data_IF_748518208531
#
_entry.id   IF_748518208531
#
_cell.length_a   1.000
_cell.length_b   1.000
_cell.length_c   1.000
_cell.angle_alpha   90.00
_cell.angle_beta   90.00
_cell.angle_gamma   90.00
#
_symmetry.space_group_name_H-M   'P 1'
#
loop_
_entity.id
_entity.type
_entity.pdbx_description
1 polymer ?
#
# COMPACT_ATOMS: atom_id res chain seq x y z
N UNK A 1 -28.31 37.29 -22.63
CA UNK A 1 -28.39 36.36 -21.43
C UNK A 1 -29.26 35.02 -22.14
N UNK A 2 -29.38 34.27 -23.13
CA UNK A 2 -29.47 32.85 -23.18
C UNK A 2 -28.10 32.23 -23.23
N UNK A 3 -26.90 32.25 -23.11
CA UNK A 3 -25.45 31.79 -23.45
C UNK A 3 -25.01 31.33 -22.13
N UNK A 4 -25.57 32.18 -20.69
CA UNK A 4 -25.03 31.77 -19.56
C UNK A 4 -26.18 30.43 -19.14
N UNK A 5 -27.18 30.13 -19.44
CA UNK A 5 -27.66 29.41 -19.10
C UNK A 5 -27.50 27.86 -19.81
N UNK A 6 -26.96 27.84 -20.99
CA UNK A 6 -26.51 26.67 -21.48
C UNK A 6 -25.19 26.17 -20.98
N UNK A 7 -24.66 26.90 -20.09
CA UNK A 7 -22.70 27.16 -19.74
C UNK A 7 -23.23 26.39 -18.53
N UNK A 8 -23.94 26.61 -17.21
CA UNK A 8 -24.96 26.16 -16.07
C UNK A 8 -25.23 24.76 -16.90
N UNK A 9 -25.97 24.28 -17.42
CA UNK A 9 -26.33 22.68 -17.44
C UNK A 9 -25.23 22.18 -18.07
N UNK A 10 -24.43 22.55 -18.87
CA UNK A 10 -23.31 21.38 -19.47
C UNK A 10 -22.54 21.23 -18.37
N UNK A 11 -22.20 22.31 -17.81
CA UNK A 11 -21.46 22.50 -16.26
C UNK A 11 -22.16 21.24 -15.20
N UNK A 12 -23.55 21.20 -15.03
CA UNK A 12 -23.84 20.55 -13.92
C UNK A 12 -24.11 18.82 -14.17
N UNK A 13 -23.58 18.71 -15.66
CA UNK A 13 -23.77 17.52 -16.17
C UNK A 13 -22.28 16.91 -16.51
N UNK A 14 -21.33 17.36 -16.51
CA UNK A 14 -20.07 17.11 -16.58
C UNK A 14 -19.53 16.06 -15.10
N UNK A 15 -20.26 14.86 -14.66
CA UNK A 15 -19.74 14.01 -13.66
C UNK A 15 -18.09 14.12 -13.77
N UNK A 16 -17.82 14.29 -12.97
CA UNK A 16 -15.86 14.01 -12.98
C UNK A 16 -15.73 12.61 -12.80
N UNK A 17 -14.97 12.28 -13.99
CA UNK A 17 -14.36 11.26 -14.85
C UNK A 17 -13.42 11.25 -13.12
N UNK A 18 -13.48 9.99 -12.10
CA UNK A 18 -12.72 9.97 -11.43
C UNK A 18 -11.08 9.39 -12.00
N UNK A 19 -10.60 9.71 -12.15
CA UNK A 19 -8.67 9.63 -12.30
C UNK A 19 -8.43 8.13 -12.04
N UNK A 20 -7.85 7.11 -12.85
CA UNK A 20 -7.87 6.38 -12.72
C UNK A 20 -6.45 5.61 -12.20
N UNK A 21 -6.62 5.59 -10.75
CA UNK A 21 -5.45 5.64 -9.87
C UNK A 21 -5.14 3.93 -9.87
N UNK A 22 -4.94 3.18 -11.23
CA UNK A 22 -5.19 1.70 -10.76
C UNK A 22 -3.73 0.70 -10.60
N UNK A 23 -2.90 1.81 -10.68
CA UNK A 23 -1.34 1.09 -10.79
C UNK A 23 -1.17 1.28 -8.96
N UNK A 24 -1.39 2.54 -8.55
CA UNK A 24 -1.07 3.50 -7.32
C UNK A 24 -2.08 2.62 -6.04
N UNK A 25 -3.41 2.59 -6.55
CA UNK A 25 -4.35 1.16 -5.52
C UNK A 25 -4.03 -0.32 -5.74
N UNK A 26 -3.18 -0.82 -6.66
CA UNK A 26 -2.35 -2.16 -6.61
C UNK A 26 -1.49 -2.37 -5.84
N UNK A 27 -0.67 -1.20 -6.27
CA UNK A 27 0.82 -0.82 -5.14
C UNK A 27 0.16 -0.98 -3.74
N UNK A 28 -0.39 -0.24 -3.63
CA UNK A 28 -0.70 0.24 -2.08
C UNK A 28 -1.69 -0.63 -1.17
N UNK A 29 -2.74 -1.85 -2.44
CA UNK A 29 -2.85 -3.17 -1.95
C UNK A 29 -2.16 -4.10 -1.49
N UNK A 30 -1.03 -4.36 -2.61
CA UNK A 30 -0.04 -5.39 -2.70
C UNK A 30 1.11 -4.76 -1.15
N UNK A 31 1.62 -3.74 -0.90
CA UNK A 31 1.95 -3.40 -0.02
C UNK A 31 1.65 -3.91 1.16
N UNK A 32 -0.01 -3.15 1.57
CA UNK A 32 -0.19 -3.70 3.16
C UNK A 32 -0.70 -5.16 3.15
N UNK A 33 -0.52 -5.65 2.31
CA UNK A 33 -0.73 -7.03 2.11
C UNK A 33 0.04 -8.26 2.79
N UNK A 34 1.22 -7.49 1.85
CA UNK A 34 2.47 -8.28 1.94
C UNK A 34 3.22 -8.16 3.23
N UNK A 35 2.69 -6.91 3.63
CA UNK A 35 3.53 -6.39 5.24
C UNK A 35 3.05 -7.44 6.88
N UNK A 36 1.27 -6.98 5.91
CA UNK A 36 0.86 -8.15 7.04
C UNK A 36 1.10 -9.51 6.99
N UNK A 37 1.56 -9.97 5.67
CA UNK A 37 2.17 -11.45 5.73
C UNK A 37 3.23 -11.64 6.74
N UNK A 38 4.11 -10.65 6.29
CA UNK A 38 5.58 -10.08 6.67
C UNK A 38 5.19 -10.61 8.24
N UNK A 39 4.38 -9.40 8.75
CA UNK A 39 3.98 -9.68 10.10
C UNK A 39 4.02 -10.87 10.82
N UNK A 40 2.52 -11.52 10.51
CA UNK A 40 2.43 -12.57 10.52
C UNK A 40 3.17 -13.72 10.83
N UNK A 41 3.63 -14.25 9.65
CA UNK A 41 5.04 -15.27 9.14
C UNK A 41 6.57 -14.92 10.27
N UNK A 42 6.79 -13.36 10.74
CA UNK A 42 8.09 -13.00 11.31
C UNK A 42 7.58 -13.27 12.72
N UNK A 43 6.43 -12.93 13.33
CA UNK A 43 5.79 -13.15 14.56
C UNK A 43 5.92 -14.76 15.14
N UNK A 44 6.22 -15.52 14.42
CA UNK A 44 6.11 -17.20 14.58
C UNK A 44 7.54 -17.93 13.96
N UNK A 45 8.22 -18.73 15.24
CA UNK A 45 9.18 -19.04 14.84
C UNK A 45 9.62 -19.65 13.26
N UNK A 46 8.03 -20.89 13.68
CA UNK A 46 8.41 -21.88 12.48
C UNK A 46 8.35 -21.29 11.36
N UNK A 47 7.94 -20.35 11.20
CA UNK A 47 8.17 -19.30 9.82
C UNK A 47 8.70 -18.21 9.52
N UNK A 48 9.93 -17.88 10.67
CA UNK A 48 10.39 -16.56 10.33
C UNK A 48 11.03 -16.19 9.35
N UNK A 49 11.99 -17.56 8.47
CA UNK A 49 12.38 -16.99 7.02
C UNK A 49 11.67 -16.45 5.90
N UNK A 50 10.46 -17.20 5.82
CA UNK A 50 9.48 -16.62 4.52
C UNK A 50 8.60 -15.01 5.49
N UNK A 51 8.96 -14.70 6.36
CA UNK A 51 8.25 -13.68 7.12
C UNK A 51 9.89 -12.51 6.76
N UNK A 52 10.99 -13.16 7.13
CA UNK A 52 11.70 -12.09 6.96
C UNK A 52 12.06 -11.65 5.33
N UNK A 53 11.82 -12.65 4.56
CA UNK A 53 11.96 -12.72 3.10
C UNK A 53 10.95 -11.42 2.35
N UNK A 54 9.48 -11.63 3.18
CA UNK A 54 8.30 -10.66 2.86
C UNK A 54 8.75 -9.64 3.78
N UNK A 55 9.00 -9.27 4.49
CA UNK A 55 9.73 -7.90 4.98
C UNK A 55 10.33 -7.28 4.21
N UNK A 56 11.30 -8.01 4.09
CA UNK A 56 12.81 -7.21 2.98
C UNK A 56 11.89 -6.72 1.37
N UNK A 57 10.98 -7.62 1.06
CA UNK A 57 10.10 -6.47 -0.31
C UNK A 57 9.24 -6.45 -0.05
N UNK A 58 8.47 -6.15 1.10
CA UNK A 58 7.56 -5.70 1.51
C UNK A 58 7.50 -3.73 1.81
N UNK A 59 8.60 -4.05 2.50
CA UNK A 59 8.85 -2.45 3.26
C UNK A 59 9.79 -1.49 2.17
N UNK A 60 10.62 -2.00 1.28
CA UNK A 60 10.98 -1.53 0.01
C UNK A 60 9.74 -1.08 -0.69
N UNK A 61 8.80 -1.78 -1.43
CA UNK A 61 7.21 -1.85 -1.84
C UNK A 61 6.72 -0.76 -1.31
N UNK A 62 6.20 -0.91 0.05
CA UNK A 62 5.34 0.63 0.53
C UNK A 62 6.34 1.24 0.77
N UNK A 63 7.18 1.57 0.89
CA UNK A 63 8.10 2.79 0.57
C UNK A 63 8.07 3.33 -0.82
N UNK A 64 8.32 3.17 -1.80
CA UNK A 64 8.12 2.99 -3.03
C UNK A 64 6.62 3.59 -3.64
N UNK A 65 5.68 2.83 -3.26
CA UNK A 65 4.07 3.06 -3.15
C UNK A 65 3.73 4.32 -2.81
N UNK A 66 4.63 4.84 -1.96
CA UNK A 66 4.29 5.72 -0.75
C UNK A 66 4.13 7.15 -1.77
N UNK A 67 5.92 6.88 -2.23
CA UNK A 67 6.51 8.38 -2.98
C UNK A 67 5.31 8.66 -4.06
N UNK A 68 4.73 7.61 -4.92
CA UNK A 68 3.90 7.78 -5.83
C UNK A 68 2.14 7.89 -5.81
N UNK A 69 2.14 7.59 -4.47
CA UNK A 69 0.46 7.54 -4.12
C UNK A 69 -0.05 9.09 -4.58
N UNK A 70 -1.11 9.23 -5.57
CA UNK A 70 -1.95 10.07 -5.73
C UNK A 70 -2.60 10.20 -5.00
N UNK A 71 -3.67 9.68 -3.89
CA UNK A 71 -4.43 9.78 -2.96
C UNK A 71 -3.99 9.44 -1.64
N UNK A 72 -4.31 10.08 -0.35
CA UNK A 72 -4.67 9.94 0.93
C UNK A 72 -4.93 8.50 1.41
N UNK A 73 -5.93 8.22 1.10
CA UNK A 73 -6.33 6.55 1.00
C UNK A 73 -5.18 5.47 0.39
N UNK A 74 -4.46 5.49 -0.35
CA UNK A 74 -3.36 5.02 -0.61
C UNK A 74 -2.17 4.98 0.24
N UNK A 75 -1.78 6.21 0.78
CA UNK A 75 -0.65 6.93 1.68
C UNK A 75 -0.94 5.98 2.88
N UNK A 76 -2.39 5.88 3.36
CA UNK A 76 -2.85 4.99 4.79
C UNK A 76 -2.57 3.71 4.45
N UNK A 77 -2.90 3.20 3.30
CA UNK A 77 -2.23 1.74 3.61
C UNK A 77 -1.33 1.30 3.15
N UNK A 78 -0.18 2.09 2.31
CA UNK A 78 1.46 2.43 2.61
C UNK A 78 1.84 2.24 3.97
N UNK A 79 1.30 2.89 4.38
CA UNK A 79 1.88 3.27 6.38
C UNK A 79 1.21 2.55 6.93
N UNK A 80 0.68 1.47 6.97
CA UNK A 80 0.17 0.37 7.67
C UNK A 80 1.51 -0.87 7.04
N UNK A 81 1.14 -0.89 5.78
CA UNK A 81 2.17 -2.23 4.90
C UNK A 81 3.74 -1.77 5.60
N UNK A 82 4.06 -0.18 5.74
CA UNK A 82 5.39 -0.52 6.16
C UNK A 82 5.63 -0.46 7.52
N UNK A 83 4.75 -0.53 8.40
CA UNK A 83 5.09 -0.78 9.90
C UNK A 83 5.18 -2.15 9.98
N UNK A 84 3.56 -2.96 9.54
CA UNK A 84 4.21 -3.97 9.14
C UNK A 84 4.98 -4.87 8.88
N UNK A 85 5.43 -4.69 7.65
CA UNK A 85 6.94 -5.04 7.39
C UNK A 85 7.79 -4.94 7.69
N UNK A 86 8.16 -3.78 8.56
CA UNK A 86 8.78 -3.60 9.52
C UNK A 86 9.08 -4.19 10.78
N UNK A 87 8.16 -4.41 11.22
CA UNK A 87 7.85 -5.14 12.70
C UNK A 87 7.88 -6.22 12.58
N UNK A 88 7.44 -6.80 11.57
CA UNK A 88 7.64 -8.41 10.63
C UNK A 88 8.91 -8.93 10.40
N UNK A 89 10.01 -7.61 9.78
CA UNK A 89 11.20 -8.25 9.72
C UNK A 89 12.13 -8.38 11.21
N UNK A 90 11.88 -7.02 12.12
CA UNK A 90 11.97 -7.39 12.96
C UNK A 90 11.79 -8.59 14.04
N UNK A 91 10.92 -9.28 13.97
CA UNK A 91 10.06 -10.25 14.81
C UNK A 91 10.72 -11.78 13.69
N UNK A 92 10.99 -11.35 12.47
CA UNK A 92 11.76 -12.67 11.82
C UNK A 92 13.21 -12.92 12.33
N UNK A 93 14.17 -11.44 12.03
CA UNK A 93 15.38 -11.25 12.84
C UNK A 93 15.35 -12.27 14.08
N UNK A 94 14.48 -11.56 15.30
CA UNK A 94 14.79 -12.08 16.26
C UNK A 94 14.83 -13.52 16.51
N UNK A 95 13.44 -14.35 15.56
CA UNK A 95 13.20 -15.66 15.40
C UNK A 95 14.06 -16.71 14.50
N UNK A 96 15.87 -15.84 14.10
CA UNK A 96 16.41 -16.52 13.19
C UNK A 96 16.96 -16.14 11.78
N UNK A 97 15.78 -15.29 11.70
CA UNK A 97 16.27 -14.36 10.44
C UNK A 97 16.43 -15.00 9.34
N UNK A 98 17.49 -15.40 8.61
CA UNK A 98 17.31 -15.77 7.37
C UNK A 98 18.22 -16.93 7.10
N UNK A 99 17.93 -17.66 8.93
CA UNK A 99 18.33 -19.39 9.08
C UNK A 99 17.21 -20.06 8.32
N UNK A 100 17.51 -21.54 8.50
CA UNK A 100 16.66 -22.78 7.97
C UNK A 100 16.19 -23.68 9.40
#
# INVERSE_FOLDING_TARGET
MPQEATRTERQATAVPKAESHRYQDILAVAAVTIGLAALIMGWIPATHLPGAIAGVIGLPLALYSQMISATTNERWLNVIGMVASFMGTAFALNNGGFSI
#
